data_IF_223363375932
#
_entry.id   IF_223363375932
#
_cell.length_a   1.000
_cell.length_b   1.000
_cell.length_c   1.000
_cell.angle_alpha   90.00
_cell.angle_beta   90.00
_cell.angle_gamma   90.00
#
_symmetry.space_group_name_H-M   'P 1'
#
loop_
_entity.id
_entity.type
_entity.pdbx_description
1 polymer ?
#
# COMPACT_ATOMS: atom_id res chain seq x y z
N UNK A 1 -12.83 -9.07 14.93
CA UNK A 1 -13.37 -7.90 15.21
C UNK A 1 -12.00 -7.00 15.41
N UNK A 2 -11.42 -6.31 14.80
CA UNK A 2 -10.84 -5.24 14.70
C UNK A 2 -11.04 -3.71 14.65
N UNK A 3 -11.76 -3.18 15.41
CA UNK A 3 -12.41 -1.98 15.38
C UNK A 3 -11.42 -0.74 16.16
N UNK A 4 -9.91 -0.65 15.40
CA UNK A 4 -9.06 -0.07 15.97
C UNK A 4 -9.58 1.58 16.00
N UNK A 5 -9.63 2.30 16.97
CA UNK A 5 -9.39 3.37 17.11
C UNK A 5 -9.22 4.58 16.09
N UNK A 6 -9.92 5.56 15.50
CA UNK A 6 -9.78 6.63 14.34
C UNK A 6 -8.03 7.59 14.55
N UNK A 7 -8.01 7.21 15.98
CA UNK A 7 -6.55 8.14 16.29
C UNK A 7 -5.37 7.23 15.71
N UNK A 8 -5.90 5.94 15.19
CA UNK A 8 -4.13 5.75 14.63
C UNK A 8 -4.41 5.72 12.80
N UNK A 9 -5.51 6.29 12.21
CA UNK A 9 -6.00 6.54 10.67
C UNK A 9 -4.97 6.68 9.94
N UNK A 10 -4.85 6.29 8.67
CA UNK A 10 -3.63 7.11 8.02
C UNK A 10 -3.83 8.48 7.92
N UNK A 11 -3.33 9.27 7.63
CA UNK A 11 -3.03 10.97 7.92
C UNK A 11 -2.62 11.18 6.23
N UNK A 12 -3.48 12.21 5.54
CA UNK A 12 -3.37 12.28 4.07
C UNK A 12 -1.84 12.73 3.81
N UNK A 13 -1.30 13.69 4.50
CA UNK A 13 0.23 14.40 4.68
C UNK A 13 0.97 12.68 4.37
N UNK A 14 0.72 11.67 5.84
CA UNK A 14 1.77 10.54 5.49
C UNK A 14 1.30 9.48 4.01
N UNK A 15 0.24 9.76 3.24
CA UNK A 15 0.01 9.10 2.31
C UNK A 15 0.59 9.89 1.14
N UNK A 16 0.55 10.99 1.04
CA UNK A 16 1.52 11.95 0.15
C UNK A 16 3.39 11.53 -0.29
N UNK A 17 3.46 11.44 1.35
CA UNK A 17 4.80 11.29 1.54
C UNK A 17 5.58 9.74 0.73
N UNK A 18 4.65 8.52 1.10
CA UNK A 18 4.36 7.40 0.54
C UNK A 18 4.61 7.45 -0.52
N UNK A 19 3.58 8.00 -1.40
CA UNK A 19 3.01 8.52 -2.81
C UNK A 19 4.61 8.66 -3.65
N UNK A 20 4.87 10.11 -3.27
CA UNK A 20 6.38 10.51 -3.09
C UNK A 20 7.98 9.63 -3.05
N UNK A 21 7.36 8.67 -2.55
CA UNK A 21 8.62 7.80 -2.37
C UNK A 21 8.63 6.25 -2.59
N UNK A 22 7.61 6.39 -3.86
CA UNK A 22 7.32 5.67 -4.68
C UNK A 22 7.16 3.88 -3.76
N UNK A 23 6.64 4.02 -2.67
CA UNK A 23 6.50 2.96 -1.60
C UNK A 23 5.27 1.86 -2.20
N UNK A 24 4.72 2.34 -3.07
CA UNK A 24 3.30 1.64 -3.58
C UNK A 24 3.17 0.98 -5.02
N UNK A 25 4.81 1.07 -5.16
CA UNK A 25 4.98 0.40 -6.54
C UNK A 25 6.08 -0.61 -6.02
N UNK A 26 5.37 -1.88 -6.56
CA UNK A 26 6.41 -3.39 -6.38
C UNK A 26 7.25 -3.82 -7.62
N UNK A 27 7.93 -4.67 -7.86
CA UNK A 27 8.62 -4.70 -8.72
C UNK A 27 7.73 -6.10 -9.48
N UNK A 28 8.64 -6.53 -10.41
CA UNK A 28 7.55 -6.80 -11.88
C UNK A 28 7.17 -8.54 -11.06
N UNK A 29 8.06 -9.24 -10.18
CA UNK A 29 7.78 -10.20 -9.91
C UNK A 29 6.77 -10.30 -8.63
N UNK A 30 5.74 -10.75 -8.43
CA UNK A 30 5.25 -11.07 -6.67
C UNK A 30 5.31 -12.71 -6.35
N UNK A 31 5.49 -12.47 -5.00
CA UNK A 31 5.27 -14.05 -4.65
C UNK A 31 3.46 -14.20 -4.36
N UNK A 32 3.66 -15.55 -4.74
CA UNK A 32 2.07 -15.75 -4.10
C UNK A 32 1.24 -15.45 -3.08
N UNK A 33 2.30 -15.44 -1.71
CA UNK A 33 1.59 -15.46 -0.45
C UNK A 33 1.51 -13.61 -0.90
N UNK A 34 2.03 -12.75 -1.63
CA UNK A 34 2.52 -11.61 -1.76
C UNK A 34 0.94 -10.96 -2.74
N UNK A 35 0.29 -11.46 -3.19
CA UNK A 35 -0.82 -11.51 -3.85
C UNK A 35 -1.94 -11.23 -3.41
N UNK A 36 -2.25 -11.08 -2.22
CA UNK A 36 -3.49 -10.20 -1.32
C UNK A 36 -3.49 -8.76 -1.05
N UNK A 37 -2.00 -8.38 -1.10
CA UNK A 37 -1.34 -6.99 -0.69
C UNK A 37 -1.40 -6.50 -1.96
N UNK A 38 -0.99 -6.86 -2.87
CA UNK A 38 -1.37 -6.04 -4.53
C UNK A 38 -2.92 -5.59 -4.91
N UNK A 39 -3.24 -4.48 -5.29
CA UNK A 39 -3.95 -4.04 -5.64
C UNK A 39 -4.08 -3.97 -6.86
N UNK A 40 -3.51 -3.83 -7.93
CA UNK A 40 -3.23 -3.97 -9.30
C UNK A 40 -1.99 -4.00 -10.11
N UNK A 41 -2.21 -4.50 -11.15
CA UNK A 41 -0.40 -4.57 -12.00
C UNK A 41 -0.58 -3.55 -13.16
N UNK A 42 0.09 -2.32 -13.31
CA UNK A 42 0.23 -2.13 -14.86
C UNK A 42 0.54 -2.96 -15.49
N UNK A 43 0.43 -2.16 -16.78
CA UNK A 43 0.83 -2.81 -18.31
C UNK A 43 2.47 -2.45 -18.44
N UNK A 44 3.12 -1.80 -18.04
CA UNK A 44 4.57 -0.77 -18.27
C UNK A 44 5.75 -1.30 -18.92
#
# INVERSE_FOLDING_TARGET
>A
MAAAKKTLSQKEADIQMMLAADVHLGTKNCDFQMERYVFKRRSD
#
